data_IF_466291217961
#
_entry.id   IF_466291217961
#
_cell.length_a   1.000
_cell.length_b   1.000
_cell.length_c   1.000
_cell.angle_alpha   90.00
_cell.angle_beta   90.00
_cell.angle_gamma   90.00
#
_symmetry.space_group_name_H-M   'P 1'
#
loop_
_entity.id
_entity.type
_entity.pdbx_description
1 polymer ?
#
# COMPACT_ATOMS: atom_id res chain seq x y z
N UNK A 1 2.55 21.22 26.71
CA UNK A 1 0.99 21.26 27.24
C UNK A 1 0.52 20.02 27.67
N UNK A 2 -0.12 19.63 28.61
CA UNK A 2 -1.23 18.30 28.80
C UNK A 2 -1.19 17.60 27.81
N UNK A 3 -1.77 16.47 27.62
CA UNK A 3 -2.42 15.71 26.35
C UNK A 3 -3.33 16.22 26.12
N UNK A 4 -4.29 16.62 26.91
CA UNK A 4 -5.58 16.94 26.91
C UNK A 4 -5.47 18.41 26.26
N UNK A 5 -4.14 19.25 26.87
CA UNK A 5 -4.01 20.55 26.19
C UNK A 5 -3.87 20.42 24.50
N UNK A 6 -2.93 19.46 24.22
CA UNK A 6 -2.56 19.83 23.13
C UNK A 6 -3.73 18.95 21.98
N UNK A 7 -4.55 17.88 22.32
CA UNK A 7 -5.70 17.62 21.95
C UNK A 7 -6.47 18.48 21.50
N UNK A 8 -6.78 19.58 22.15
CA UNK A 8 -7.72 20.43 22.51
C UNK A 8 -7.07 21.98 21.27
N UNK A 9 -6.23 21.60 21.61
CA UNK A 9 -4.90 22.47 20.57
C UNK A 9 -5.02 22.44 19.13
N UNK A 10 -4.91 21.38 18.84
CA UNK A 10 -4.99 20.47 17.25
C UNK A 10 -6.37 20.42 16.88
N UNK A 11 -7.19 19.97 17.85
CA UNK A 11 -8.80 19.98 17.00
C UNK A 11 -9.14 21.25 16.94
N UNK A 12 -8.83 22.40 17.08
CA UNK A 12 -8.91 23.80 17.04
C UNK A 12 -7.98 24.44 16.09
N UNK A 13 -7.28 23.77 15.68
CA UNK A 13 -5.67 24.37 14.67
C UNK A 13 -6.45 25.23 13.31
N UNK A 14 -7.08 24.53 12.52
CA UNK A 14 -7.73 24.24 11.32
C UNK A 14 -8.54 24.17 10.62
N UNK A 15 -9.46 25.05 9.82
CA UNK A 15 -10.82 25.08 9.58
C UNK A 15 -11.04 24.12 8.43
N UNK A 16 -12.31 23.26 8.05
CA UNK A 16 -12.07 22.19 7.08
C UNK A 16 -12.03 22.52 5.83
N UNK A 17 -12.16 24.30 5.33
CA UNK A 17 -12.03 24.78 4.31
C UNK A 17 -10.73 24.73 3.54
N UNK A 18 -9.56 24.89 4.50
CA UNK A 18 -8.32 25.00 4.30
C UNK A 18 -7.70 23.87 3.46
N UNK A 19 -7.68 23.44 4.47
CA UNK A 19 -7.37 21.83 4.33
C UNK A 19 -7.34 21.12 2.70
N UNK A 20 -8.27 21.18 2.49
CA UNK A 20 -8.61 20.43 0.72
C UNK A 20 -7.66 21.48 -0.26
N UNK A 21 -7.67 22.76 0.23
CA UNK A 21 -6.73 23.61 -0.75
C UNK A 21 -5.43 22.68 -1.12
N UNK A 22 -4.61 22.66 0.38
CA UNK A 22 -2.90 22.38 0.76
C UNK A 22 -3.31 20.86 0.44
N UNK A 23 -3.80 20.22 0.65
CA UNK A 23 -3.73 18.73 0.20
C UNK A 23 -3.70 19.20 -1.02
N UNK A 24 -4.73 19.54 -2.02
CA UNK A 24 -4.64 20.05 -3.30
C UNK A 24 -3.14 20.31 -3.98
N UNK A 25 -3.03 21.35 -3.40
CA UNK A 25 -1.60 21.97 -3.73
C UNK A 25 -0.26 20.72 -3.56
N UNK A 26 -0.35 20.07 -2.53
CA UNK A 26 0.74 19.14 -1.62
C UNK A 26 0.83 17.48 -3.10
N UNK A 27 -0.82 17.57 -3.39
CA UNK A 27 -0.67 16.25 -4.62
C UNK A 27 -0.55 17.01 -5.63
N UNK A 28 -0.61 18.05 -6.54
CA UNK A 28 -0.20 18.68 -7.68
C UNK A 28 0.88 18.37 -8.36
N UNK A 29 1.60 18.09 -7.87
CA UNK A 29 3.35 17.81 -8.39
C UNK A 29 3.40 16.81 -8.78
N UNK A 30 2.31 15.67 -7.67
CA UNK A 30 2.40 13.94 -7.78
C UNK A 30 1.33 13.61 -8.77
N UNK A 31 2.09 13.38 -10.07
CA UNK A 31 1.29 12.74 -11.22
C UNK A 31 1.24 10.84 -10.95
N UNK A 32 -0.04 10.57 -10.13
CA UNK A 32 -0.49 9.49 -9.58
C UNK A 32 -0.30 8.50 -10.88
N UNK A 33 0.55 7.58 -11.19
CA UNK A 33 1.10 7.03 -12.29
C UNK A 33 -0.20 6.27 -12.78
N UNK A 34 -0.59 6.18 -13.92
CA UNK A 34 -1.34 6.45 -14.56
C UNK A 34 -1.89 4.93 -15.31
N UNK A 35 -0.82 3.95 -14.43
CA UNK A 35 -0.97 2.63 -14.73
C UNK A 35 -0.40 1.94 -13.09
N UNK A 36 -0.74 2.65 -12.16
CA UNK A 36 -0.33 1.98 -10.99
C UNK A 36 -1.14 0.80 -10.88
N UNK A 37 -0.75 -0.34 -11.33
CA UNK A 37 -1.16 -1.98 -11.39
C UNK A 37 -1.32 -2.60 -9.84
N UNK A 38 -0.69 -1.99 -9.02
CA UNK A 38 -0.38 -2.31 -7.42
C UNK A 38 -0.53 -1.20 -6.57
N UNK A 39 -1.29 -1.73 -5.91
CA UNK A 39 -2.02 -1.06 -4.42
C UNK A 39 -1.46 -0.76 -3.31
N UNK A 40 0.13 -1.32 -3.68
CA UNK A 40 1.62 -1.20 -2.47
C UNK A 40 2.11 0.19 -2.90
N UNK A 41 2.26 0.30 -4.34
CA UNK A 41 3.13 1.17 -4.98
C UNK A 41 2.72 2.17 -4.74
N UNK A 42 1.27 2.51 -4.66
CA UNK A 42 0.39 3.70 -4.99
C UNK A 42 0.45 4.07 -3.32
N UNK A 43 0.19 3.12 -2.55
CA UNK A 43 0.21 3.20 -1.01
C UNK A 43 1.72 3.79 -0.46
N UNK A 44 2.95 3.39 -0.78
CA UNK A 44 4.22 3.66 -0.57
C UNK A 44 4.54 4.74 -0.91
N UNK A 45 3.90 5.07 -2.25
CA UNK A 45 4.12 6.40 -2.67
C UNK A 45 3.70 7.46 -1.59
N UNK A 46 2.30 7.24 -1.50
CA UNK A 46 1.89 8.34 -0.66
C UNK A 46 2.28 8.95 0.88
N UNK A 47 2.55 7.29 1.59
CA UNK A 47 3.11 7.69 2.28
C UNK A 47 4.52 7.99 2.59
N UNK A 48 4.89 8.23 1.58
CA UNK A 48 6.60 8.74 1.34
C UNK A 48 6.54 10.11 1.01
N UNK A 49 5.18 10.80 0.41
CA UNK A 49 5.31 12.18 0.42
C UNK A 49 5.07 12.91 1.59
N UNK A 50 4.19 12.04 2.41
CA UNK A 50 3.46 12.55 3.70
C UNK A 50 4.55 12.77 4.74
N UNK A 51 5.51 11.26 4.70
CA UNK A 51 6.63 11.39 5.35
C UNK A 51 7.71 12.50 5.11
N UNK A 52 8.13 12.79 4.10
CA UNK A 52 8.83 13.87 3.51
C UNK A 52 8.30 15.07 4.15
N UNK A 53 7.20 15.61 3.61
CA UNK A 53 6.48 16.70 4.03
C UNK A 53 6.30 17.31 4.92
N UNK A 54 5.95 16.31 6.15
CA UNK A 54 5.49 16.23 7.41
C UNK A 54 6.63 16.54 8.56
N UNK A 55 8.38 15.66 7.98
CA UNK A 55 9.19 15.29 8.26
C UNK A 55 8.59 14.37 9.57
N UNK A 56 8.19 13.82 9.77
CA UNK A 56 7.76 12.62 10.53
C UNK A 56 7.73 10.96 9.79
N UNK A 57 7.97 9.86 10.46
CA UNK A 57 8.33 8.45 10.05
C UNK A 57 6.75 8.34 9.59
N UNK A 58 6.51 7.74 8.34
CA UNK A 58 5.26 7.11 7.76
C UNK A 58 5.79 5.80 8.06
N UNK A 59 3.96 5.04 7.95
CA UNK A 59 3.69 3.75 8.10
C UNK A 59 2.47 3.06 7.43
N UNK A 60 2.51 2.57 6.77
CA UNK A 60 1.56 2.21 5.82
C UNK A 60 1.48 0.93 6.45
N UNK A 61 0.21 -0.04 5.94
CA UNK A 61 -0.04 -0.93 6.32
C UNK A 61 -1.03 -1.76 4.82
N UNK A 62 -0.99 -2.66 4.33
CA UNK A 62 -1.44 -3.15 3.16
C UNK A 62 -2.87 -3.99 3.79
N UNK A 63 -3.90 -4.19 2.90
CA UNK A 63 -4.80 -5.11 3.72
C UNK A 63 -4.94 -6.78 3.65
N UNK A 64 -5.04 -7.44 4.49
CA UNK A 64 -4.83 -8.68 4.80
C UNK A 64 -4.87 -9.49 3.14
N UNK A 65 -4.20 -10.12 2.75
CA UNK A 65 -4.59 -10.95 1.82
C UNK A 65 -5.22 -12.00 2.07
N UNK A 66 -5.56 -12.27 2.85
CA UNK A 66 -6.50 -13.74 3.44
C UNK A 66 -7.62 -13.23 2.76
N UNK A 67 -7.99 -11.44 3.18
CA UNK A 67 -9.48 -11.26 2.74
C UNK A 67 -9.66 -10.28 1.59
N UNK A 68 -8.50 -10.54 0.83
CA UNK A 68 -8.82 -10.10 -0.71
C UNK A 68 -9.25 -10.93 -1.86
N UNK A 69 -10.08 -10.90 -2.51
CA UNK A 69 -10.78 -11.64 -4.08
C UNK A 69 -9.22 -11.97 -4.88
N UNK A 70 -9.12 -12.83 -4.85
CA UNK A 70 -7.96 -13.27 -6.00
C UNK A 70 -8.43 -13.37 -7.31
N UNK A 71 -8.12 -12.83 -8.58
CA UNK A 71 -8.49 -12.79 -9.78
C UNK A 71 -7.83 -14.44 -10.68
N UNK A 72 -6.35 -14.41 -10.50
CA UNK A 72 -5.97 -15.47 -11.13
C UNK A 72 -4.67 -16.47 -9.94
N UNK A 73 -4.37 -17.33 -10.44
CA UNK A 73 -3.20 -18.23 -9.85
C UNK A 73 -2.33 -18.68 -11.40
N UNK A 74 -0.89 -18.47 -11.38
CA UNK A 74 -0.37 -19.21 -12.20
C UNK A 74 0.96 -20.07 -11.37
N UNK A 75 1.07 -20.84 -12.21
CA UNK A 75 1.86 -21.77 -11.80
C UNK A 75 2.67 -21.90 -12.48
N UNK A 76 4.21 -22.15 -12.68
CA UNK A 76 5.83 -22.05 -13.34
C UNK A 76 6.51 -22.98 -12.68
N UNK A 77 6.33 -24.24 -13.16
CA UNK A 77 7.48 -25.35 -12.65
C UNK A 77 9.25 -24.76 -12.47
N UNK A 78 9.51 -24.45 -11.70
CA UNK A 78 11.12 -23.91 -11.17
C UNK A 78 12.12 -24.73 -10.90
N UNK A 79 11.70 -26.40 -10.41
CA UNK A 79 12.69 -27.19 -10.32
C UNK A 79 12.19 -28.87 -10.30
N UNK A 80 13.13 -29.72 -9.74
CA UNK A 80 12.23 -31.57 -9.95
C UNK A 80 11.06 -31.42 -9.16
N UNK A 81 10.96 -30.96 -7.60
CA UNK A 81 10.05 -31.10 -7.06
C UNK A 81 9.44 -29.23 -6.59
N UNK A 82 9.21 -28.36 -7.29
CA UNK A 82 9.33 -26.99 -7.05
C UNK A 82 8.03 -26.69 -7.78
N UNK A 83 7.23 -25.82 -7.42
CA UNK A 83 6.46 -24.68 -8.45
C UNK A 83 6.57 -23.88 -7.54
N UNK A 84 6.41 -22.81 -9.00
CA UNK A 84 6.07 -21.23 -8.19
C UNK A 84 4.48 -20.88 -8.11
N UNK A 85 3.99 -20.28 -7.44
CA UNK A 85 2.76 -19.74 -7.44
C UNK A 85 2.87 -18.76 -7.45
N UNK A 86 2.28 -18.07 -8.39
CA UNK A 86 1.71 -16.62 -8.56
C UNK A 86 0.59 -16.14 -8.74
N UNK A 87 0.11 -15.41 -7.12
CA UNK A 87 -1.49 -15.00 -7.15
C UNK A 87 -1.26 -13.91 -7.29
N UNK A 88 -2.35 -13.25 -8.19
CA UNK A 88 -2.91 -11.99 -8.96
C UNK A 88 -3.91 -11.72 -8.10
N UNK A 89 -4.07 -11.03 -7.37
CA UNK A 89 -5.43 -9.91 -6.81
C UNK A 89 -5.80 -8.96 -7.85
N UNK A 90 -7.31 -8.49 -7.66
CA UNK A 90 -8.00 -7.55 -8.17
C UNK A 90 -7.02 -6.09 -8.09
N UNK A 91 -6.76 -6.23 -7.11
CA UNK A 91 -6.30 -5.01 -6.62
C UNK A 91 -4.77 -4.97 -7.36
N UNK A 92 -3.86 -5.75 -7.92
CA UNK A 92 -2.91 -5.94 -8.40
C UNK A 92 -2.09 -6.03 -7.93
N UNK A 93 -1.82 -6.39 -6.15
CA UNK A 93 -0.77 -7.38 -5.36
C UNK A 93 -0.49 -8.65 -5.82
N UNK A 94 1.51 -9.05 -5.68
CA UNK A 94 1.06 -9.77 -6.51
C UNK A 94 2.08 -10.70 -5.61
N UNK A 95 2.04 -11.85 -5.00
CA UNK A 95 2.58 -13.02 -4.60
C UNK A 95 3.20 -14.13 -4.92
N UNK A 96 4.38 -14.32 -4.77
CA UNK A 96 4.61 -15.78 -5.06
C UNK A 96 5.40 -16.45 -3.82
N UNK A 97 5.29 -17.68 -4.44
CA UNK A 97 5.27 -19.11 -3.01
C UNK A 97 6.15 -20.47 -4.09
N UNK A 98 6.75 -20.93 -3.60
CA UNK A 98 7.39 -21.64 -3.78
C UNK A 98 6.89 -23.14 -3.04
N UNK A 99 6.23 -23.56 -3.70
CA UNK A 99 5.74 -24.83 -3.43
C UNK A 99 6.11 -26.22 -3.58
N UNK A 100 6.67 -27.04 -2.77
CA UNK A 100 7.29 -28.02 -3.19
C UNK A 100 5.99 -29.51 -3.59
N UNK A 101 6.77 -29.71 -4.59
CA UNK A 101 5.96 -31.05 -5.02
C UNK A 101 6.30 -32.44 -4.75
N UNK A 102 5.45 -33.39 -4.02
CA UNK A 102 5.97 -34.57 -4.40
C UNK A 102 6.42 -35.31 -5.89
N UNK A 103 7.89 -36.35 -6.00
CA UNK A 103 7.77 -36.80 -7.13
C UNK A 103 6.69 -37.68 -7.27
N UNK A 104 6.22 -37.58 -8.72
CA UNK A 104 5.13 -38.68 -9.35
C UNK A 104 5.82 -40.39 -9.08
N UNK A 105 5.29 -41.10 -8.03
CA UNK A 105 5.98 -42.36 -7.51
C UNK A 105 4.98 -43.03 -8.80
#
# INVERSE_FOLDING_TARGET
>A
PTDKGYRFYVDNLLGPQNLLKEIKSLTADYEYPPRAKNLQEVLETACGILSQNSNQAGLVMLPSFSCMPFKQIEFFKVGRNQVLAVFHSEMGVLQNKIIPIDPDT
#
